data_IF_146536427064
#
_entry.id   IF_146536427064
#
_cell.length_a   1.000
_cell.length_b   1.000
_cell.length_c   1.000
_cell.angle_alpha   90.00
_cell.angle_beta   90.00
_cell.angle_gamma   90.00
#
_symmetry.space_group_name_H-M   'P 1'
#
loop_
_entity.id
_entity.type
_entity.pdbx_description
1 polymer ?
#
# COMPACT_ATOMS: atom_id res chain seq x y z
N UNK A 1 -0.81 -20.53 8.62
CA UNK A 1 -1.31 -19.09 7.86
C UNK A 1 -0.89 -18.08 9.49
N UNK A 2 -0.21 -17.00 8.83
CA UNK A 2 0.00 -16.16 10.26
C UNK A 2 -1.28 -14.58 10.34
N UNK A 3 -1.34 -14.94 11.33
CA UNK A 3 -2.62 -13.93 11.94
C UNK A 3 -2.07 -12.68 11.11
N UNK A 4 -0.82 -12.15 10.60
CA UNK A 4 -0.93 -10.94 9.70
C UNK A 4 -1.53 -10.97 8.37
N UNK A 5 -0.98 -12.03 7.50
CA UNK A 5 -1.65 -12.42 6.20
C UNK A 5 -3.32 -12.49 6.06
N UNK A 6 -3.93 -13.01 7.09
CA UNK A 6 -4.79 -12.56 7.10
C UNK A 6 -5.42 -11.04 7.68
N UNK A 7 -4.81 -10.64 8.38
CA UNK A 7 -5.34 -9.37 8.10
C UNK A 7 -4.74 -8.13 7.68
N UNK A 8 -4.05 -8.84 6.86
CA UNK A 8 -3.65 -7.80 5.55
C UNK A 8 -4.52 -8.29 4.40
N UNK A 9 -5.14 -9.30 4.27
CA UNK A 9 -5.98 -9.52 3.51
C UNK A 9 -7.35 -8.83 3.65
N UNK A 10 -7.53 -8.91 4.93
CA UNK A 10 -9.21 -8.49 5.19
C UNK A 10 -8.90 -6.99 5.15
N UNK A 11 -7.94 -6.34 5.70
CA UNK A 11 -7.58 -5.16 5.56
C UNK A 11 -7.68 -4.53 3.40
N UNK A 12 -7.38 -5.26 2.70
CA UNK A 12 -7.94 -5.19 1.64
C UNK A 12 -8.77 -5.15 0.74
N UNK A 13 -10.09 -5.76 1.53
CA UNK A 13 -11.15 -5.63 1.40
C UNK A 13 -12.02 -4.28 2.12
N UNK A 14 -11.49 -4.31 3.24
CA UNK A 14 -11.97 -3.46 4.46
C UNK A 14 -11.89 -1.82 3.41
N UNK A 15 -11.13 -1.76 2.93
CA UNK A 15 -10.64 -0.25 2.21
C UNK A 15 -11.64 -0.24 1.40
N UNK A 16 -12.05 -0.79 0.65
CA UNK A 16 -13.38 -0.75 -0.50
C UNK A 16 -14.53 -0.52 0.35
N UNK A 17 -14.67 -0.67 1.63
CA UNK A 17 -15.55 -0.29 2.58
C UNK A 17 -15.59 1.11 3.27
N UNK A 18 -15.00 1.99 2.68
CA UNK A 18 -14.56 3.04 3.87
C UNK A 18 -15.87 3.83 3.45
N UNK A 19 -16.59 4.40 4.20
CA UNK A 19 -17.35 5.49 3.98
C UNK A 19 -17.06 6.70 3.54
N UNK A 20 -15.73 7.13 3.59
CA UNK A 20 -15.09 8.17 2.86
C UNK A 20 -13.82 7.79 1.97
N UNK A 21 -14.12 8.25 0.25
CA UNK A 21 -13.22 7.85 -0.28
C UNK A 21 -11.34 8.56 0.14
N UNK A 22 -10.46 7.87 0.82
CA UNK A 22 -8.81 8.60 1.26
C UNK A 22 -8.82 9.74 0.35
N UNK A 23 -7.99 10.67 0.62
CA UNK A 23 -7.39 11.83 -0.62
C UNK A 23 -6.42 11.10 -0.79
N UNK A 24 -5.80 11.29 -2.39
CA UNK A 24 -4.39 11.29 -3.32
C UNK A 24 -3.46 10.73 -2.33
N UNK A 25 -3.05 11.42 -1.54
CA UNK A 25 -1.47 10.96 -0.91
C UNK A 25 -1.69 10.05 0.18
N UNK A 26 -3.15 9.81 0.89
CA UNK A 26 -3.33 8.13 1.60
C UNK A 26 -3.83 7.34 0.92
N UNK A 27 -4.27 7.64 -0.37
CA UNK A 27 -4.44 6.60 -1.57
C UNK A 27 -3.09 6.12 -1.71
N UNK A 28 -1.72 6.66 -2.34
CA UNK A 28 -0.75 6.54 -2.44
C UNK A 28 0.31 6.08 -1.66
N UNK A 29 0.05 6.19 -0.20
CA UNK A 29 0.73 5.43 0.75
C UNK A 29 0.03 4.00 0.47
N UNK A 30 -1.84 3.93 0.80
CA UNK A 30 -1.73 2.87 0.52
C UNK A 30 -0.79 1.53 -0.56
N UNK A 31 -1.44 2.07 -1.77
CA UNK A 31 -0.70 1.55 -2.90
C UNK A 31 0.75 0.99 -2.89
N UNK A 32 1.39 2.24 -1.95
CA UNK A 32 3.38 1.60 -2.07
C UNK A 32 3.34 0.41 -0.72
N UNK A 33 2.17 0.82 0.14
CA UNK A 33 2.04 -0.44 1.54
C UNK A 33 2.00 -1.34 0.65
N UNK A 34 0.92 -1.73 0.46
CA UNK A 34 0.46 -3.05 -0.60
C UNK A 34 1.58 -3.28 -0.99
N UNK A 35 2.12 -2.67 -1.95
CA UNK A 35 3.23 -3.41 -3.11
C UNK A 35 4.35 -3.82 -2.29
N UNK A 36 5.15 -2.94 -1.47
CA UNK A 36 5.49 -2.87 0.12
C UNK A 36 5.49 -4.77 0.18
N UNK A 37 4.31 -4.96 0.98
CA UNK A 37 3.77 -5.86 1.64
C UNK A 37 3.25 -7.24 0.55
N UNK A 38 3.43 -7.15 -0.86
CA UNK A 38 3.49 -8.39 -1.79
C UNK A 38 4.69 -8.37 -2.11
N UNK A 39 5.49 -7.64 -2.35
CA UNK A 39 6.54 -7.53 -3.85
C UNK A 39 7.64 -7.33 -3.15
N UNK A 40 7.58 -6.39 -2.18
CA UNK A 40 8.69 -6.36 -1.45
C UNK A 40 9.88 -4.93 -1.83
N UNK A 41 10.92 -4.60 -1.68
CA UNK A 41 11.33 -3.50 -2.17
C UNK A 41 10.97 -2.89 -4.31
N UNK A 42 10.77 -2.15 -4.36
CA UNK A 42 10.45 -1.33 -5.73
C UNK A 42 11.18 -2.39 -6.95
N UNK A 43 10.90 -2.74 -7.87
CA UNK A 43 11.16 -3.33 -9.17
C UNK A 43 10.69 -2.98 -10.18
N UNK A 44 10.82 -3.23 -11.38
CA UNK A 44 10.69 -3.18 -12.97
C UNK A 44 10.92 -1.77 -13.36
N UNK A 45 10.61 -1.75 -14.41
CA UNK A 45 11.01 -0.57 -15.30
C UNK A 45 10.07 0.12 -14.66
N UNK A 46 10.44 1.73 -14.74
CA UNK A 46 9.81 2.76 -14.48
C UNK A 46 8.93 3.21 -15.32
N UNK A 47 7.58 3.61 -14.90
CA UNK A 47 6.36 3.70 -16.02
C UNK A 47 7.06 5.12 -16.99
N UNK A 48 6.02 5.19 -17.96
CA UNK A 48 6.39 6.22 -19.08
C UNK A 48 6.27 7.32 -18.18
N UNK A 49 7.50 8.53 -19.21
CA UNK A 49 7.42 9.70 -19.47
C UNK A 49 6.09 10.55 -18.82
N UNK A 50 4.79 10.02 -19.65
CA UNK A 50 3.55 10.74 -19.42
C UNK A 50 2.60 10.09 -18.37
N UNK A 51 3.08 9.08 -18.03
CA UNK A 51 1.50 8.19 -17.08
C UNK A 51 2.58 8.42 -15.64
N UNK A 52 1.79 9.84 -15.31
CA UNK A 52 2.35 10.25 -14.07
C UNK A 52 1.80 9.82 -12.76
N UNK A 53 0.54 9.32 -12.95
CA UNK A 53 -0.07 8.20 -12.11
C UNK A 53 0.96 7.11 -11.96
N UNK A 54 1.35 6.50 -12.67
CA UNK A 54 1.97 5.22 -12.77
C UNK A 54 3.58 5.61 -11.69
N UNK A 55 3.72 6.79 -12.33
CA UNK A 55 5.32 7.18 -11.91
C UNK A 55 4.98 7.85 -10.45
N UNK A 56 3.96 8.47 -9.79
CA UNK A 56 3.75 8.92 -8.26
C UNK A 56 3.54 7.53 -7.54
N UNK A 57 3.11 6.35 -8.23
CA UNK A 57 2.65 4.96 -7.66
C UNK A 57 4.01 4.80 -7.04
N UNK A 58 4.87 4.10 -8.65
CA UNK A 58 6.58 3.95 -8.48
C UNK A 58 7.18 4.53 -7.26
N UNK A 59 7.17 5.77 -7.12
CA UNK A 59 8.07 6.83 -6.43
C UNK A 59 7.27 6.27 -5.19
N UNK A 60 6.29 6.39 -5.13
CA UNK A 60 5.72 6.17 -3.43
C UNK A 60 6.14 4.77 -2.74
N UNK A 61 6.06 3.61 -3.65
CA UNK A 61 6.91 2.38 -3.17
C UNK A 61 7.97 2.44 -3.34
N UNK A 62 8.99 3.13 -4.01
CA UNK A 62 10.23 3.13 -4.00
C UNK A 62 11.07 3.89 -2.60
N UNK A 63 9.94 4.88 -2.07
CA UNK A 63 10.21 5.50 -0.47
C UNK A 63 9.87 4.29 0.48
N UNK A 64 9.45 3.02 0.24
CA UNK A 64 9.54 2.35 1.30
C UNK A 64 10.58 0.80 1.38
N UNK A 65 11.50 1.47 0.21
CA UNK A 65 12.48 0.41 0.38
C UNK A 65 13.36 -0.01 1.17
N UNK A 66 13.78 -0.82 1.92
CA UNK A 66 14.31 -1.40 3.21
C UNK A 66 13.39 -2.12 4.10
N UNK A 67 12.19 -1.99 4.12
CA UNK A 67 10.94 -2.38 4.57
C UNK A 67 10.60 -3.87 4.83
N UNK A 68 10.60 -4.30 5.50
CA UNK A 68 9.87 -6.05 5.30
C UNK A 68 8.72 -6.31 4.50
N UNK A 69 8.23 -7.13 4.10
CA UNK A 69 6.90 -7.50 3.57
C UNK A 69 5.72 -7.36 4.90
N UNK A 70 6.41 -8.09 6.03
CA UNK A 70 5.72 -8.23 7.03
C UNK A 70 5.33 -6.60 7.82
N UNK A 71 6.38 -5.93 7.59
CA UNK A 71 6.31 -4.46 8.14
C UNK A 71 5.39 -4.09 7.31
N UNK A 72 5.66 -3.78 6.07
CA UNK A 72 4.45 -2.84 5.16
C UNK A 72 3.33 -3.76 5.77
N UNK A 73 3.06 -5.23 5.62
CA UNK A 73 1.52 -5.40 5.61
C UNK A 73 0.58 -4.77 7.03
N UNK A 74 1.79 -5.05 7.94
CA UNK A 74 1.45 -4.61 9.27
C UNK A 74 1.17 -2.63 9.28
N UNK A 75 1.58 -2.13 8.64
CA UNK A 75 1.67 -0.25 8.40
C UNK A 75 0.02 -0.72 7.80
N UNK A 76 0.05 -1.20 6.67
CA UNK A 76 -1.18 -1.31 5.57
C UNK A 76 -2.43 -1.46 6.54
N UNK A 77 -2.17 -2.51 7.47
CA UNK A 77 -3.70 -2.92 8.09
C UNK A 77 -3.71 -1.65 9.45
N UNK A 78 -3.08 -0.97 10.28
CA UNK A 78 -2.68 0.16 10.73
C UNK A 78 -3.89 0.95 10.23
N UNK A 79 -3.32 1.55 9.23
CA UNK A 79 -3.64 2.69 8.54
C UNK A 79 -4.81 2.38 7.68
N UNK A 80 -5.41 1.69 7.51
CA UNK A 80 -7.13 0.96 7.06
C UNK A 80 -7.84 1.16 8.16
N UNK A 81 -7.18 0.17 9.74
CA UNK A 81 -7.95 0.26 10.71
C UNK A 81 -8.33 1.85 10.74
N UNK A 82 -7.40 2.90 11.15
CA UNK A 82 -7.06 4.05 11.21
C UNK A 82 -8.20 4.80 10.66
N UNK A 83 -8.30 4.68 9.11
CA UNK A 83 -9.37 5.45 8.37
C UNK A 83 -10.67 4.84 8.01
N UNK A 84 -10.97 3.81 9.03
CA UNK A 84 -12.13 3.23 9.42
C UNK A 84 -12.90 3.58 10.43
N UNK A 85 -12.16 4.48 11.46
CA UNK A 85 -12.52 5.14 12.54
C UNK A 85 -12.09 4.40 13.82
#
# INVERSE_FOLDING_TARGET
>A
MSDLAQGFHQAQQDVHSLAERPDNHTLLRLYALYKQGCEGDVSGPKPGFFDFIGTAKHEAWGKLAGRTQDEAQQQYVDLVAKLRG
#
